data_IF_273329045363
#
_entry.id   IF_273329045363
#
_cell.length_a   1.000
_cell.length_b   1.000
_cell.length_c   1.000
_cell.angle_alpha   90.00
_cell.angle_beta   90.00
_cell.angle_gamma   90.00
#
_symmetry.space_group_name_H-M   'P 1'
#
loop_
_entity.id
_entity.type
_entity.pdbx_description
1 polymer ?
#
# COMPACT_ATOMS: atom_id res chain seq x y z
N UNK A 1 -0.83 -9.28 32.51
CA UNK A 1 -1.68 -9.44 31.46
C UNK A 1 -1.00 -9.05 30.34
N UNK A 2 -0.88 -9.24 29.10
CA UNK A 2 -0.44 -9.01 27.72
C UNK A 2 -1.58 -8.03 27.39
N UNK A 3 -1.43 -6.62 26.99
CA UNK A 3 -2.12 -5.55 26.63
C UNK A 3 -2.70 -5.91 25.29
N UNK A 4 -3.09 -7.23 24.52
CA UNK A 4 -3.84 -7.10 23.34
C UNK A 4 -4.78 -6.41 23.02
N UNK A 5 -5.06 -6.09 21.94
CA UNK A 5 -6.52 -5.39 21.12
C UNK A 5 -7.05 -6.77 20.37
N UNK A 6 -7.91 -6.66 20.12
CA UNK A 6 -8.62 -7.58 18.50
C UNK A 6 -10.10 -6.02 18.73
N UNK A 7 -9.90 -5.35 17.77
CA UNK A 7 -11.35 -5.24 17.27
C UNK A 7 -11.72 -5.88 16.32
N UNK A 8 -13.16 -5.45 15.96
CA UNK A 8 -13.89 -6.27 14.51
C UNK A 8 -14.97 -4.78 13.99
N UNK A 9 -14.79 -4.36 13.09
CA UNK A 9 -15.73 -3.79 12.67
C UNK A 9 -16.01 -3.41 10.99
N UNK A 10 -16.97 -3.46 10.82
CA UNK A 10 -17.87 -3.74 9.17
C UNK A 10 -16.48 -3.74 8.10
N UNK A 11 -16.38 -5.44 8.51
CA UNK A 11 -15.29 -5.93 7.23
C UNK A 11 -13.82 -5.62 7.87
N UNK A 12 -13.34 -4.92 8.94
CA UNK A 12 -12.22 -4.83 9.33
C UNK A 12 -11.87 -6.03 10.99
N UNK A 13 -10.34 -6.53 10.63
CA UNK A 13 -9.67 -7.01 11.55
C UNK A 13 -8.93 -6.15 12.22
N UNK A 14 -8.59 -5.67 13.57
CA UNK A 14 -7.65 -5.40 14.06
C UNK A 14 -6.87 -6.33 15.04
N UNK A 15 -5.94 -6.71 14.73
CA UNK A 15 -5.50 -7.23 16.12
C UNK A 15 -3.68 -6.63 16.32
N UNK A 16 -3.82 -6.07 17.42
CA UNK A 16 -2.46 -5.39 17.88
C UNK A 16 -1.84 -6.01 19.31
N UNK A 17 -0.58 -6.14 19.10
CA UNK A 17 0.01 -6.50 21.04
C UNK A 17 0.63 -5.10 21.26
N UNK A 18 0.67 -4.66 22.94
CA UNK A 18 1.37 -3.81 23.01
C UNK A 18 2.82 -2.84 22.59
N UNK A 19 3.96 -4.02 21.62
CA UNK A 19 4.72 -3.56 20.94
C UNK A 19 4.01 -3.02 19.89
N UNK A 20 3.34 -3.44 19.33
CA UNK A 20 2.54 -3.02 18.01
C UNK A 20 2.96 -1.17 17.57
N UNK A 21 2.20 -0.57 18.72
CA UNK A 21 2.06 0.98 18.97
C UNK A 21 3.12 1.47 19.11
N UNK A 22 3.82 0.47 19.70
CA UNK A 22 5.90 1.47 19.82
C UNK A 22 6.68 1.19 18.53
N UNK A 23 6.41 0.09 18.00
CA UNK A 23 7.20 -0.26 17.17
C UNK A 23 7.13 -0.42 15.76
N UNK A 24 5.70 -0.93 15.74
CA UNK A 24 5.44 -1.60 14.37
C UNK A 24 4.04 -0.29 13.73
N UNK A 25 3.58 -0.09 14.32
CA UNK A 25 2.41 0.89 13.89
C UNK A 25 2.94 2.09 12.95
N UNK A 26 3.86 2.55 12.85
CA UNK A 26 4.52 3.30 12.05
C UNK A 26 4.66 3.01 10.96
N UNK A 27 5.58 1.89 10.70
CA UNK A 27 5.70 1.18 9.38
C UNK A 27 4.27 0.70 8.50
N UNK A 28 3.36 0.15 9.12
CA UNK A 28 1.97 -0.28 8.98
C UNK A 28 1.36 1.28 7.94
N UNK A 29 1.18 2.27 8.96
CA UNK A 29 1.08 3.52 8.76
C UNK A 29 1.44 3.98 7.57
N UNK A 30 2.57 3.76 7.16
CA UNK A 30 3.56 4.31 6.05
C UNK A 30 3.72 3.97 5.40
N UNK A 31 2.99 2.47 4.81
CA UNK A 31 2.54 1.89 4.16
C UNK A 31 1.09 2.27 3.76
N UNK A 32 0.39 2.86 4.30
CA UNK A 32 -0.51 2.83 3.84
C UNK A 32 -0.82 4.40 2.97
N UNK A 33 -0.14 5.42 3.32
CA UNK A 33 0.60 6.38 2.85
C UNK A 33 1.86 6.33 1.61
N UNK A 34 2.04 5.28 1.27
CA UNK A 34 2.92 4.87 0.28
C UNK A 34 2.05 4.57 -1.01
N UNK A 35 2.04 5.06 -1.77
CA UNK A 35 1.50 4.65 -3.31
C UNK A 35 2.92 3.89 -3.95
N UNK A 36 3.57 3.64 -3.87
CA UNK A 36 4.50 3.41 -4.95
C UNK A 36 5.48 2.34 -3.79
N UNK A 37 5.94 0.78 -4.39
CA UNK A 37 6.98 0.22 -4.25
C UNK A 37 8.70 0.61 -4.01
N UNK A 38 8.78 1.74 -4.75
CA UNK A 38 9.95 2.98 -4.57
C UNK A 38 10.19 3.55 -3.44
N UNK A 39 8.69 4.34 -2.92
CA UNK A 39 8.71 4.76 -1.72
C UNK A 39 9.23 3.69 -0.56
N UNK A 40 8.28 2.76 -0.17
CA UNK A 40 8.81 1.97 0.32
C UNK A 40 10.05 1.42 0.53
N UNK A 41 10.80 1.24 -0.12
CA UNK A 41 12.54 0.78 -0.59
C UNK A 41 13.12 1.95 -0.12
N UNK A 42 12.66 3.24 0.15
CA UNK A 42 13.75 4.03 0.92
C UNK A 42 13.39 4.04 2.52
N UNK A 43 12.16 3.32 2.56
CA UNK A 43 12.21 3.46 4.06
C UNK A 43 12.45 2.05 4.52
N UNK A 44 12.00 0.96 4.29
CA UNK A 44 12.23 -0.77 3.91
C UNK A 44 12.51 -1.31 3.15
N UNK A 45 14.03 -1.38 2.97
CA UNK A 45 15.15 -1.59 2.04
C UNK A 45 14.88 -3.11 1.80
N UNK A 46 15.15 -3.71 3.13
CA UNK A 46 15.75 -4.78 2.98
C UNK A 46 14.03 -5.96 3.04
N UNK A 47 14.65 -7.19 2.67
CA UNK A 47 13.19 -8.19 2.97
C UNK A 47 14.09 -9.43 3.21
N UNK A 48 14.92 -9.53 3.83
CA UNK A 48 15.48 -10.86 5.01
C UNK A 48 16.37 -10.02 6.16
N UNK A 49 15.90 -10.58 7.51
CA UNK A 49 17.01 -10.16 8.60
C UNK A 49 17.80 -11.32 8.39
N UNK A 50 18.69 -10.91 9.15
CA UNK A 50 20.14 -11.49 10.02
C UNK A 50 19.55 -12.61 11.31
N UNK A 51 18.72 -12.35 12.10
CA UNK A 51 18.31 -12.32 12.95
C UNK A 51 17.29 -13.62 13.52
N UNK A 52 16.70 -13.71 11.87
CA UNK A 52 15.86 -15.17 11.89
C UNK A 52 14.66 -15.22 10.31
N UNK A 53 14.28 -16.04 10.01
CA UNK A 53 13.59 -16.27 9.29
C UNK A 53 12.41 -16.01 8.50
N UNK A 54 11.52 -15.47 7.57
CA UNK A 54 10.51 -15.05 7.11
C UNK A 54 9.96 -16.47 7.14
N UNK A 55 10.01 -17.29 7.08
CA UNK A 55 9.51 -18.40 6.73
C UNK A 55 8.74 -19.14 7.60
N UNK A 56 8.80 -18.60 8.84
CA UNK A 56 7.75 -19.31 10.07
C UNK A 56 6.06 -18.26 10.17
N UNK A 57 6.94 -17.14 9.41
CA UNK A 57 5.85 -15.86 9.25
C UNK A 57 4.83 -16.30 8.34
N UNK A 58 5.50 -16.66 6.88
CA UNK A 58 4.85 -16.91 6.23
C UNK A 58 4.13 -18.20 6.06
N UNK A 59 4.63 -19.18 6.61
CA UNK A 59 3.52 -20.30 7.26
C UNK A 59 1.94 -20.03 8.14
N UNK A 60 2.74 -19.64 9.00
CA UNK A 60 1.50 -19.28 9.57
C UNK A 60 0.49 -18.09 9.32
N UNK A 61 0.96 -17.40 8.22
CA UNK A 61 -0.08 -16.33 7.64
C UNK A 61 -0.76 -17.33 6.39
N UNK A 62 0.07 -18.19 5.91
CA UNK A 62 -1.17 -18.97 5.26
C UNK A 62 -1.81 -19.71 5.62
N UNK A 63 -1.50 -20.33 6.28
CA UNK A 63 -2.58 -21.09 7.57
C UNK A 63 -3.72 -20.70 8.08
N UNK A 64 -3.58 -19.19 8.12
CA UNK A 64 -4.03 -17.98 8.77
C UNK A 64 -5.66 -17.70 7.44
N UNK A 65 -4.78 -17.66 6.66
CA UNK A 65 -5.92 -17.07 5.04
C UNK A 65 -6.33 -18.04 4.81
N UNK A 66 -5.84 -19.69 4.80
CA UNK A 66 -6.97 -20.46 4.10
C UNK A 66 -7.79 -21.07 5.51
N UNK A 67 -7.66 -20.80 6.40
CA UNK A 67 -8.90 -20.93 7.80
C UNK A 67 -9.82 -19.87 7.42
N UNK A 68 -9.50 -18.99 7.53
CA UNK A 68 -10.52 -17.81 7.08
C UNK A 68 -11.26 -17.34 5.99
N UNK A 69 -10.56 -18.51 4.80
CA UNK A 69 -10.88 -18.07 3.59
C UNK A 69 -10.74 -16.83 3.20
N UNK A 70 -9.98 -15.59 3.20
CA UNK A 70 -9.28 -14.18 2.68
C UNK A 70 -8.97 -14.32 1.18
N UNK A 71 -9.75 -13.68 0.27
CA UNK A 71 -9.70 -13.09 -1.15
C UNK A 71 -8.29 -12.60 -1.20
N UNK A 72 -7.30 -12.87 -0.87
CA UNK A 72 -5.96 -11.99 -1.12
C UNK A 72 -5.11 -13.00 -2.00
N UNK A 73 -4.03 -11.78 -2.67
CA UNK A 73 -2.70 -12.77 -3.23
C UNK A 73 -2.17 -14.08 -2.44
N UNK A 74 -2.11 -14.74 -3.31
CA UNK A 74 -0.88 -16.06 -2.18
C UNK A 74 0.60 -15.75 -2.37
N UNK A 75 1.22 -14.81 -2.67
CA UNK A 75 2.59 -14.04 -2.63
C UNK A 75 2.71 -13.03 -2.01
N UNK A 76 2.90 -12.65 -0.95
CA UNK A 76 2.87 -11.34 0.16
C UNK A 76 4.11 -10.55 -0.40
N UNK A 77 3.97 -9.41 -0.40
CA UNK A 77 4.72 -8.07 -0.22
C UNK A 77 5.81 -8.56 1.23
N UNK A 78 7.47 -8.42 1.21
CA UNK A 78 8.02 -8.70 2.59
C UNK A 78 8.98 -7.54 2.74
N UNK A 79 8.35 -7.41 4.07
CA UNK A 79 9.56 -6.31 4.44
C UNK A 79 10.50 -6.62 5.79
N UNK A 80 11.69 -6.17 5.95
CA UNK A 80 12.37 -6.75 6.99
C UNK A 80 12.66 -5.57 7.69
N UNK A 81 11.93 -5.59 8.68
CA UNK A 81 11.51 -4.27 9.62
C UNK A 81 13.06 -3.99 10.74
N UNK A 82 14.31 -3.21 10.76
CA UNK A 82 15.36 -3.24 11.92
C UNK A 82 15.94 -2.28 11.91
N UNK A 83 17.01 -2.07 12.94
CA UNK A 83 17.38 -1.14 13.33
C UNK A 83 17.44 0.41 11.71
N UNK A 84 18.09 -0.65 10.58
CA UNK A 84 18.10 0.55 9.38
C UNK A 84 17.05 0.91 9.08
N UNK A 85 15.44 0.54 9.34
CA UNK A 85 14.72 1.20 8.33
C UNK A 85 14.63 2.08 9.87
N UNK A 86 14.59 2.11 11.02
CA UNK A 86 14.37 3.18 11.80
C UNK A 86 15.31 4.28 11.75
N UNK A 87 16.35 4.14 11.32
CA UNK A 87 17.19 5.18 10.28
C UNK A 87 17.00 5.93 9.67
N UNK A 88 16.72 5.09 8.61
CA UNK A 88 15.62 5.92 7.30
C UNK A 88 14.29 6.36 7.71
N UNK A 89 13.79 5.92 8.90
CA UNK A 89 12.59 7.30 9.17
C UNK A 89 13.21 8.42 9.76
N UNK A 90 13.80 8.24 10.31
CA UNK A 90 14.37 9.55 11.34
C UNK A 90 15.16 10.49 9.97
N UNK A 91 15.96 10.09 8.80
CA UNK A 91 16.70 10.78 7.82
C UNK A 91 15.98 11.14 6.95
N UNK A 92 14.70 10.57 6.06
CA UNK A 92 14.61 10.72 5.31
C UNK A 92 13.08 11.71 5.39
N UNK A 93 12.17 10.73 7.13
CA UNK A 93 10.85 11.24 6.59
C UNK A 93 10.51 12.13 8.60
N UNK A 94 11.76 11.95 9.46
CA UNK A 94 12.15 13.27 10.85
C UNK A 94 10.61 12.53 11.61
N UNK A 95 10.87 10.79 11.80
CA UNK A 95 10.34 10.33 12.53
C UNK A 95 11.42 9.51 13.16
N UNK A 96 11.16 9.64 14.95
CA UNK A 96 12.40 8.73 15.85
C UNK A 96 11.28 7.98 16.65
N UNK A 97 11.37 6.39 16.12
CA UNK A 97 10.89 5.21 16.53
C UNK A 97 11.79 4.49 17.47
N UNK A 98 11.12 4.30 18.82
CA UNK A 98 12.36 3.33 19.77
C UNK A 98 12.58 2.06 19.28
N UNK A 99 13.62 1.74 19.49
CA UNK A 99 13.90 0.26 18.68
C UNK A 99 15.32 -0.25 19.62
N UNK A 100 14.70 -1.48 19.96
CA UNK A 100 16.08 -2.34 20.22
C UNK A 100 16.03 -3.86 19.31
N UNK A 101 17.01 -4.52 20.15
CA UNK A 101 17.34 -5.93 19.36
C UNK A 101 16.51 -6.88 18.98
N UNK A 102 15.28 -6.91 20.22
CA UNK A 102 14.50 -7.99 20.21
C UNK A 102 12.84 -7.62 19.77
N UNK A 103 12.83 -6.26 18.62
CA UNK A 103 12.42 -5.56 17.79
C UNK A 103 11.92 -5.77 16.10
N UNK A 104 13.26 -6.29 16.31
CA UNK A 104 13.34 -7.44 14.55
C UNK A 104 12.25 -7.99 13.99
N UNK A 105 11.43 -7.03 12.93
CA UNK A 105 10.25 -8.56 12.97
C UNK A 105 9.58 -8.56 11.20
N UNK A 106 8.97 -9.33 10.55
CA UNK A 106 8.83 -9.28 9.29
C UNK A 106 7.70 -8.80 9.10
N UNK A 107 7.11 -7.60 8.23
CA UNK A 107 5.73 -7.16 7.80
C UNK A 107 5.78 -8.10 6.70
N UNK A 108 4.47 -8.37 6.52
CA UNK A 108 3.87 -9.17 5.24
C UNK A 108 2.93 -8.32 4.48
N UNK A 109 2.61 -7.97 3.57
CA UNK A 109 1.40 -7.62 3.29
C UNK A 109 0.89 -8.17 1.79
N UNK A 110 -0.41 -8.84 1.82
CA UNK A 110 -1.22 -9.29 0.72
C UNK A 110 -2.09 -8.20 0.55
N UNK A 111 -2.10 -8.29 -1.01
CA UNK A 111 -3.34 -7.19 -1.64
C UNK A 111 -4.39 -8.36 -2.06
N UNK A 112 -5.73 -7.82 -1.84
CA UNK A 112 -6.93 -8.25 -1.93
C UNK A 112 -6.92 -8.23 -3.66
N UNK A 113 -6.95 -9.79 -3.85
CA UNK A 113 -7.00 -9.92 -5.29
C UNK A 113 -8.32 -10.57 -5.56
N UNK A 114 -8.93 -9.82 -6.43
CA UNK A 114 -10.00 -10.29 -7.14
C UNK A 114 -9.90 -10.69 -8.74
N UNK A 115 -10.08 -11.77 -9.37
CA UNK A 115 -10.01 -12.03 -10.45
C UNK A 115 -8.65 -11.41 -11.41
N UNK A 116 -7.59 -12.09 -10.24
CA UNK A 116 -6.84 -11.69 -10.69
C UNK A 116 -5.90 -10.72 -11.09
N UNK A 117 -6.75 -9.33 -10.62
CA UNK A 117 -7.02 -7.99 -10.22
C UNK A 117 -6.58 -7.55 -8.67
N UNK A 118 -5.49 -6.86 -8.67
CA UNK A 118 -5.35 -6.68 -7.25
C UNK A 118 -6.32 -5.04 -7.06
N UNK A 119 -6.98 -5.29 -5.60
CA UNK A 119 -7.32 -3.87 -5.15
C UNK A 119 -6.68 -2.86 -4.65
N UNK A 120 -7.02 -1.67 -4.89
CA UNK A 120 -5.92 -0.60 -4.18
C UNK A 120 -5.56 -0.72 -2.99
N UNK A 121 -4.50 -0.46 -2.40
CA UNK A 121 -3.53 -0.66 -1.68
C UNK A 121 -3.39 0.42 -0.39
N UNK A 122 -3.84 1.65 -1.16
CA UNK A 122 -4.17 3.52 -1.08
C UNK A 122 -5.58 3.83 -0.79
N UNK A 123 -5.77 4.77 -0.11
CA UNK A 123 -7.02 5.38 -0.68
C UNK A 123 -6.30 6.23 -2.61
N UNK A 124 -7.54 5.71 -3.45
CA UNK A 124 -7.40 6.52 -4.58
C UNK A 124 -8.34 7.50 -4.30
N UNK A 125 -7.79 8.99 -5.01
CA UNK A 125 -8.35 10.02 -5.43
C UNK A 125 -7.97 10.55 -6.76
N UNK A 126 -8.85 10.72 -7.95
CA UNK A 126 -8.67 11.47 -9.20
C UNK A 126 -8.70 12.94 -9.08
N UNK A 127 -7.37 13.13 -10.00
CA UNK A 127 -7.46 14.53 -10.47
C UNK A 127 -7.96 14.89 -11.79
N UNK A 128 -7.98 13.62 -12.71
CA UNK A 128 -8.14 13.00 -13.97
C UNK A 128 -9.93 13.16 -14.07
N UNK A 129 -10.84 12.16 -13.41
CA UNK A 129 -12.00 12.30 -13.43
C UNK A 129 -12.75 12.20 -12.12
N UNK A 130 -14.04 12.36 -12.26
CA UNK A 130 -14.74 12.67 -10.97
C UNK A 130 -15.08 11.36 -10.35
N UNK A 131 -13.93 10.54 -10.13
CA UNK A 131 -14.07 9.65 -9.25
C UNK A 131 -14.09 9.62 -8.11
N UNK A 132 -15.03 8.42 -7.41
CA UNK A 132 -15.64 8.56 -5.92
C UNK A 132 -14.05 7.87 -5.16
N UNK A 133 -13.76 8.62 -4.38
CA UNK A 133 -12.67 8.00 -3.23
C UNK A 133 -13.15 6.36 -3.09
N UNK A 134 -11.62 5.49 -3.13
CA UNK A 134 -12.11 4.59 -2.41
C UNK A 134 -11.40 4.01 -1.26
N UNK A 135 -11.54 3.21 -0.92
CA UNK A 135 -10.74 2.59 0.54
C UNK A 135 -9.67 1.82 -0.18
N UNK A 136 -9.13 1.46 0.76
CA UNK A 136 -7.79 0.44 0.60
C UNK A 136 -7.65 -0.98 0.99
N UNK A 137 -7.59 -2.05 0.37
CA UNK A 137 -8.32 -3.68 0.75
C UNK A 137 -6.90 -4.39 0.67
N UNK A 138 -6.38 -4.49 1.98
CA UNK A 138 -5.14 -5.20 2.00
C UNK A 138 -4.90 -6.17 3.27
N UNK A 139 -4.06 -7.28 3.29
CA UNK A 139 -3.94 -7.61 4.39
C UNK A 139 -2.56 -7.42 5.17
N UNK A 140 -2.58 -6.50 6.35
CA UNK A 140 -1.18 -6.28 6.20
C UNK A 140 -0.95 -7.49 8.17
N UNK A 141 -0.08 -7.80 8.08
CA UNK A 141 0.98 -8.53 9.65
C UNK A 141 2.30 -8.44 9.89
N UNK A 142 2.49 -8.39 11.25
CA UNK A 142 3.72 -8.27 11.35
C UNK A 142 4.32 -9.17 12.44
N UNK A 143 5.32 -9.73 11.97
CA UNK A 143 6.19 -11.02 13.14
C UNK A 143 7.40 -10.86 13.68
N UNK A 144 7.56 -10.67 15.29
CA UNK A 144 8.96 -10.92 15.72
C UNK A 144 8.68 -11.97 15.78
N UNK A 145 10.13 -12.58 16.26
CA UNK A 145 10.86 -13.71 17.11
C UNK A 145 9.86 -14.36 17.78
N UNK A 146 8.70 -13.85 18.34
CA UNK A 146 7.91 -14.14 19.59
C UNK A 146 6.34 -14.17 19.00
N UNK A 147 6.12 -14.21 17.69
CA UNK A 147 5.06 -14.75 16.93
C UNK A 147 4.52 -12.97 16.28
N UNK A 148 2.94 -13.47 15.78
CA UNK A 148 1.99 -12.76 15.29
C UNK A 148 2.00 -10.69 16.37
N UNK A 149 2.40 -10.05 15.86
CA UNK A 149 2.52 -9.02 17.09
C UNK A 149 1.19 -7.89 16.36
N UNK A 150 1.19 -8.00 14.93
CA UNK A 150 -0.08 -7.06 14.57
C UNK A 150 -0.35 -7.90 13.09
N UNK A 151 -2.06 -7.47 13.31
CA UNK A 151 -2.89 -8.08 12.11
C UNK A 151 -3.59 -6.42 11.82
N UNK A 152 -3.71 -5.96 10.82
CA UNK A 152 -5.29 -5.77 9.77
C UNK A 152 -5.45 -6.27 8.55
N UNK A 153 -6.53 -6.86 8.94
CA UNK A 153 -7.56 -6.67 7.36
C UNK A 153 -8.45 -5.82 7.08
N UNK A 154 -8.17 -5.21 6.12
CA UNK A 154 -9.32 -4.09 5.53
C UNK A 154 -10.15 -4.51 4.74
N UNK A 155 -11.28 -4.51 4.64
CA UNK A 155 -12.39 -4.91 3.89
C UNK A 155 -12.33 -6.14 2.84
N UNK A 156 -11.94 -7.25 4.25
CA UNK A 156 -11.82 -8.56 3.47
C UNK A 156 -13.43 -8.73 2.83
N UNK A 157 -13.51 -8.91 1.20
CA UNK A 157 -14.70 -9.12 0.66
C UNK A 157 -15.12 -10.69 0.25
N UNK A 158 -16.56 -10.74 0.20
CA UNK A 158 -16.81 -11.97 -0.64
C UNK A 158 -17.63 -11.52 -1.54
N UNK A 159 -17.94 -11.88 -3.06
CA UNK A 159 -18.01 -11.34 -3.95
C UNK A 159 -19.47 -12.37 -4.12
N UNK A 160 -20.81 -10.99 -3.82
CA UNK A 160 -21.94 -12.04 -3.72
C UNK A 160 -23.01 -12.03 -5.35
N UNK A 161 -22.72 -10.70 -6.67
CA UNK A 161 -23.23 -10.34 -7.61
C UNK A 161 -21.64 -9.91 -8.60
N UNK A 162 -22.35 -10.23 -9.62
CA UNK A 162 -21.37 -9.63 -11.10
C UNK A 162 -21.90 -8.22 -11.27
N UNK A 163 -21.06 -7.50 -11.56
CA UNK A 163 -21.93 -5.90 -12.12
C UNK A 163 -21.88 -6.35 -13.46
N UNK A 164 -22.67 -5.23 -14.69
CA UNK A 164 -22.87 -4.74 -15.34
C UNK A 164 -21.21 -4.63 -16.07
N UNK A 165 -20.87 -5.78 -17.05
CA UNK A 165 -19.55 -5.67 -17.72
C UNK A 165 -18.98 -4.21 -18.17
N UNK A 166 -18.55 -3.62 -18.23
CA UNK A 166 -18.20 -1.88 -18.50
C UNK A 166 -17.06 -2.32 -19.96
N UNK A 167 -16.79 -1.86 -20.98
CA UNK A 167 -15.66 -2.11 -21.21
C UNK A 167 -14.79 -1.42 -20.93
N UNK A 168 -13.73 -1.75 -20.76
CA UNK A 168 -11.85 -1.57 -19.78
C UNK A 168 -11.34 -0.54 -21.56
N UNK A 169 -11.27 0.51 -20.78
CA UNK A 169 -10.42 1.24 -22.03
C UNK A 169 -9.13 0.70 -21.90
N UNK A 170 -8.39 0.99 -23.12
CA UNK A 170 -6.97 0.90 -23.30
C UNK A 170 -6.24 1.32 -22.33
N UNK A 171 -4.65 0.92 -21.84
CA UNK A 171 -3.86 1.44 -21.40
C UNK A 171 -3.65 2.84 -22.38
N UNK A 172 -3.50 2.87 -23.38
CA UNK A 172 -2.97 4.11 -24.29
C UNK A 172 -4.24 4.73 -24.15
N UNK A 173 -5.40 4.60 -24.16
CA UNK A 173 -6.29 5.53 -24.01
C UNK A 173 -6.45 6.50 -22.46
N UNK A 174 -6.43 5.34 -21.80
CA UNK A 174 -6.07 5.73 -19.82
C UNK A 174 -4.33 7.21 -20.15
N UNK A 175 -3.44 6.46 -20.95
CA UNK A 175 -2.67 7.64 -21.13
C UNK A 175 -2.91 8.98 -21.92
N UNK A 176 -3.28 8.72 -22.22
CA UNK A 176 -4.15 9.99 -23.43
C UNK A 176 -4.51 10.89 -22.66
N UNK A 177 -5.76 10.61 -21.67
CA UNK A 177 -6.01 11.19 -20.70
C UNK A 177 -5.95 11.75 -19.45
N UNK A 178 -4.18 10.82 -19.17
CA UNK A 178 -3.19 11.67 -18.20
C UNK A 178 -2.38 12.17 -18.82
N UNK A 179 -1.87 12.39 -19.84
CA UNK A 179 -1.49 13.35 -20.55
C UNK A 179 -1.89 14.51 -20.85
N UNK A 180 -3.07 14.83 -21.43
CA UNK A 180 -4.00 15.82 -21.69
C UNK A 180 -4.51 16.70 -20.32
N UNK A 181 -4.47 15.99 -19.36
CA UNK A 181 -4.56 16.40 -17.30
C UNK A 181 -3.66 17.04 -17.31
N UNK A 182 -1.90 16.78 -17.43
CA UNK A 182 -1.07 17.16 -17.27
C UNK A 182 -0.78 18.14 -18.16
N UNK A 183 -1.06 18.10 -19.40
CA UNK A 183 -1.10 19.12 -20.15
C UNK A 183 -1.67 20.63 -19.86
N UNK A 184 -2.55 20.55 -19.50
CA UNK A 184 -3.97 21.32 -18.61
C UNK A 184 -2.74 22.44 -17.78
N UNK A 185 -2.84 21.43 -16.59
CA UNK A 185 -2.21 22.03 -15.41
C UNK A 185 -0.72 22.75 -15.70
N UNK A 186 0.10 22.21 -16.94
CA UNK A 186 1.80 22.59 -17.14
C UNK A 186 1.49 24.29 -17.64
N UNK A 187 0.09 24.57 -17.90
CA UNK A 187 0.07 26.24 -18.40
C UNK A 187 0.09 27.02 -17.32
N UNK A 188 0.36 26.46 -16.38
CA UNK A 188 0.39 27.81 -15.45
C UNK A 188 1.49 27.44 -14.28
N UNK A 189 2.46 26.29 -15.29
CA UNK A 189 3.68 26.90 -13.75
C UNK A 189 5.34 27.56 -14.93
N UNK A 190 6.00 27.95 -13.86
CA UNK A 190 6.73 28.42 -14.30
C UNK A 190 8.29 27.28 -14.61
N UNK A 191 8.88 27.37 -15.85
CA UNK A 191 9.73 26.70 -16.45
C UNK A 191 10.87 25.47 -15.37
N UNK A 192 11.34 26.44 -13.79
CA UNK A 192 12.25 25.63 -13.28
C UNK A 192 12.19 24.65 -12.44
N UNK A 193 10.62 24.00 -12.80
CA UNK A 193 10.17 22.40 -12.14
C UNK A 193 10.94 21.47 -12.67
N UNK A 194 10.90 20.64 -12.13
CA UNK A 194 12.01 19.14 -12.27
C UNK A 194 10.79 18.50 -13.87
N UNK A 195 11.63 17.37 -14.18
CA UNK A 195 10.53 16.75 -15.30
C UNK A 195 10.04 15.54 -14.10
N UNK A 196 9.05 15.12 -15.12
CA UNK A 196 7.93 13.97 -14.53
C UNK A 196 7.72 13.10 -16.13
N UNK A 197 7.76 11.84 -15.33
CA UNK A 197 7.80 10.81 -16.05
C UNK A 197 7.01 9.73 -15.37
N UNK A 198 6.32 9.11 -16.40
CA UNK A 198 5.69 7.98 -16.34
C UNK A 198 6.06 6.79 -15.91
N UNK A 199 6.34 6.07 -14.90
CA UNK A 199 7.36 5.23 -15.00
C UNK A 199 6.61 3.84 -14.46
N UNK A 200 5.47 3.82 -14.17
CA UNK A 200 4.39 2.47 -13.96
C UNK A 200 3.23 2.50 -14.42
N UNK A 201 2.21 1.45 -14.54
CA UNK A 201 0.79 1.13 -15.30
C UNK A 201 0.51 -0.15 -14.62
N UNK A 202 -0.87 -0.08 -13.81
CA UNK A 202 -1.33 -0.85 -13.40
C UNK A 202 -3.04 -0.98 -13.55
N UNK A 203 -3.40 -2.34 -13.79
CA UNK A 203 -5.17 -2.37 -13.60
C UNK A 203 -5.56 -2.68 -12.03
N UNK A 204 -6.11 -2.32 -11.15
CA UNK A 204 -6.29 -2.31 -10.11
C UNK A 204 -7.77 -2.27 -9.63
N UNK A 205 -8.53 -2.83 -8.95
CA UNK A 205 -9.87 -2.56 -8.43
C UNK A 205 -9.92 -1.39 -7.21
N UNK A 206 -10.61 0.04 -7.54
CA UNK A 206 -11.18 0.51 -6.50
C UNK A 206 -12.05 0.10 -5.85
N UNK A 207 -12.25 0.10 -4.98
CA UNK A 207 -13.39 -0.11 -3.66
C UNK A 207 -14.04 0.63 -3.02
N UNK A 208 -15.42 0.81 -3.48
CA UNK A 208 -16.01 1.83 -3.36
C UNK A 208 -16.99 1.17 -2.51
N UNK A 209 -17.31 2.14 -1.10
CA UNK A 209 -18.57 1.80 -0.01
C UNK A 209 -19.56 2.73 -0.90
N UNK A 210 -20.75 2.24 -0.86
CA UNK A 210 -22.19 2.14 -1.30
C UNK A 210 -22.99 1.92 -0.35
N UNK A 211 -22.84 1.10 0.67
CA UNK A 211 -23.68 1.44 1.45
C UNK A 211 -23.42 0.82 2.78
N UNK A 212 -23.48 0.75 3.91
CA UNK A 212 -23.59 -0.25 5.38
C UNK A 212 -23.44 -2.23 4.41
N UNK A 213 -22.25 -2.42 4.45
CA UNK A 213 -21.69 -4.10 4.29
C UNK A 213 -21.78 -4.19 3.01
N UNK A 214 -21.78 -2.88 1.95
CA UNK A 214 -21.77 -3.48 0.67
C UNK A 214 -20.54 -2.49 -0.55
N UNK A 215 -19.65 -3.08 -1.17
CA UNK A 215 -18.64 -2.98 -1.43
C UNK A 215 -19.03 -2.87 -2.74
N UNK A 216 -18.74 -2.11 -4.01
CA UNK A 216 -18.80 -1.65 -5.19
C UNK A 216 -16.87 -1.81 -6.11
N UNK A 217 -16.83 -2.58 -6.72
CA UNK A 217 -15.24 -2.27 -7.45
C UNK A 217 -16.00 -1.77 -9.03
N UNK A 218 -14.74 -0.96 -8.59
CA UNK A 218 -14.59 0.07 -10.29
C UNK A 218 -13.15 -0.28 -11.01
N UNK A 219 -13.20 -0.48 -11.97
CA UNK A 219 -11.88 -0.77 -12.45
C UNK A 219 -11.04 0.50 -12.75
N UNK A 220 -9.94 0.49 -12.50
CA UNK A 220 -8.98 1.82 -12.66
C UNK A 220 -7.77 1.38 -13.07
N UNK A 221 -7.20 2.69 -14.00
CA UNK A 221 -5.45 2.09 -14.43
C UNK A 221 -4.99 3.38 -13.13
N UNK A 222 -4.00 2.45 -12.99
CA UNK A 222 -2.83 3.93 -11.94
C UNK A 222 -1.61 3.75 -12.43
N UNK A 223 -1.48 5.13 -12.57
CA UNK A 223 -0.10 5.39 -13.43
C UNK A 223 0.91 5.73 -12.07
N UNK A 224 2.16 5.38 -12.15
CA UNK A 224 2.96 6.19 -11.34
C UNK A 224 4.13 7.05 -11.69
N UNK A 225 3.96 8.50 -11.06
CA UNK A 225 4.71 9.55 -11.48
C UNK A 225 6.32 9.44 -10.60
N UNK A 226 7.60 9.92 -11.39
CA UNK A 226 8.16 9.85 -10.94
C UNK A 226 8.56 11.43 -11.00
N UNK A 227 8.87 12.35 -10.39
CA UNK A 227 8.73 13.52 -10.63
C UNK A 227 10.01 13.95 -9.73
N UNK A 228 11.66 13.94 -10.73
CA UNK A 228 12.76 14.17 -10.60
C UNK A 228 12.87 16.22 -10.45
N UNK A 229 13.11 16.64 -8.70
CA UNK A 229 13.62 17.74 -8.73
C UNK A 229 15.20 17.86 -8.35
N UNK A 230 15.68 19.02 -9.15
CA UNK A 230 17.35 19.04 -8.75
C UNK A 230 17.50 19.90 -7.50
N UNK A 231 18.63 19.38 -6.71
CA UNK A 231 19.10 20.21 -5.93
C UNK A 231 19.68 21.16 -6.00
N UNK A 232 20.42 22.19 -4.81
CA UNK A 232 20.95 23.07 -4.95
C UNK A 232 22.38 22.41 -4.93
N UNK A 233 22.26 21.68 -5.07
CA UNK A 233 24.25 20.57 -4.57
C UNK A 233 24.57 19.86 -6.05
N UNK A 234 23.52 20.20 -6.68
CA UNK A 234 23.84 19.36 -8.05
C UNK A 234 23.50 17.94 -8.29
N UNK A 235 22.67 17.70 -7.13
CA UNK A 235 22.26 16.16 -7.22
C UNK A 235 20.46 16.06 -7.15
N UNK A 236 19.84 15.32 -7.74
CA UNK A 236 18.29 15.09 -7.53
C UNK A 236 17.48 14.22 -6.75
N UNK A 237 16.42 14.94 -6.40
CA UNK A 237 15.40 14.05 -5.42
C UNK A 237 14.18 13.49 -6.05
N UNK A 238 13.55 12.52 -5.75
CA UNK A 238 12.87 11.72 -6.60
C UNK A 238 11.65 11.81 -5.76
N UNK A 239 10.36 12.22 -6.09
CA UNK A 239 8.84 11.64 -6.02
C UNK A 239 8.14 10.76 -6.28
N UNK A 240 7.55 10.32 -5.94
CA UNK A 240 6.99 9.15 -6.53
C UNK A 240 5.48 9.34 -5.98
N UNK A 241 4.45 9.50 -6.48
CA UNK A 241 3.41 10.02 -6.85
C UNK A 241 2.34 9.06 -7.82
N UNK A 242 1.17 8.80 -7.55
CA UNK A 242 0.07 8.16 -8.41
C UNK A 242 -0.80 9.00 -8.82
N UNK A 243 -1.46 8.71 -10.56
CA UNK A 243 -2.44 9.38 -10.96
C UNK A 243 -3.22 8.42 -11.58
N UNK A 244 -4.68 8.33 -11.10
CA UNK A 244 -5.86 7.37 -11.19
C UNK A 244 -6.57 8.07 -12.37
N UNK A 245 -6.79 6.93 -13.43
CA UNK A 245 -7.73 7.23 -14.35
C UNK A 245 -9.26 5.97 -14.94
N UNK A 246 -10.36 6.06 -14.53
CA UNK A 246 -11.22 5.38 -14.55
C UNK A 246 -11.29 4.51 -15.83
N UNK A 247 -11.09 3.37 -15.44
CA UNK A 247 -10.45 2.28 -16.91
C UNK A 247 -11.62 1.94 -17.70
#
# INVERSE_FOLDING_TARGET
>A
QDNTTLCYDAGSILYATEKSDDYYGYFAYYYDLSCSEENMRVLMPEKELDTFSSTDALAYMQNLIETLDLPVASTPEIYALNQNCVENAKTNVGVDIPWDDEADAYMLVYLTEIDSVAAANYTISSSVSDMTEGRPSKLVSVFSKNGLEYLECSYAMEQTEEGDSSQICSPEQAIERVKSHMESMAVNEDESKGTETLSGCSLKWNVLEQKEDVLQLQPVWVFILDSVLPNNDGTSTHYYSTICVDA
#
